data_IF_448670012381
#
_entry.id   IF_448670012381
#
_cell.length_a   1.000
_cell.length_b   1.000
_cell.length_c   1.000
_cell.angle_alpha   90.00
_cell.angle_beta   90.00
_cell.angle_gamma   90.00
#
_symmetry.space_group_name_H-M   'P 1'
#
loop_
_entity.id
_entity.type
_entity.pdbx_description
1 polymer ?
#
# COMPACT_ATOMS: atom_id res chain seq x y z
N UNK A 1 -10.35 -53.97 -18.97
CA UNK A 1 -11.06 -55.23 -18.84
C UNK A 1 -12.02 -55.46 -17.13
N UNK A 2 -12.39 -54.48 -16.88
CA UNK A 2 -13.02 -54.49 -16.09
C UNK A 2 -14.22 -55.30 -16.32
N UNK A 3 -14.08 -56.76 -16.29
CA UNK A 3 -15.42 -57.60 -16.24
C UNK A 3 -16.38 -58.11 -15.48
N UNK A 4 -16.83 -56.68 -15.44
CA UNK A 4 -18.48 -56.75 -14.57
C UNK A 4 -19.40 -55.63 -14.79
N UNK A 5 -19.31 -54.67 -15.50
CA UNK A 5 -19.86 -53.33 -15.69
C UNK A 5 -20.32 -53.59 -17.54
N UNK A 6 -21.34 -53.40 -17.88
CA UNK A 6 -21.98 -53.02 -18.98
C UNK A 6 -21.49 -52.33 -19.66
N UNK A 7 -20.82 -52.53 -21.15
CA UNK A 7 -20.24 -51.32 -21.59
C UNK A 7 -20.62 -51.61 -22.86
N UNK A 8 -21.74 -50.69 -23.39
CA UNK A 8 -22.49 -50.99 -24.48
C UNK A 8 -22.29 -50.57 -25.85
N UNK A 9 -21.35 -49.60 -26.23
CA UNK A 9 -20.57 -49.31 -27.30
C UNK A 9 -19.49 -49.63 -26.97
N UNK A 10 -18.69 -50.18 -26.28
CA UNK A 10 -17.43 -50.90 -26.02
C UNK A 10 -16.31 -50.10 -26.30
N UNK A 11 -16.53 -48.56 -25.54
CA UNK A 11 -15.46 -47.71 -26.29
C UNK A 11 -14.42 -47.77 -24.88
N UNK A 12 -14.54 -48.49 -23.62
CA UNK A 12 -14.00 -49.06 -22.45
C UNK A 12 -14.72 -48.17 -21.22
N UNK A 13 -15.08 -46.98 -21.55
CA UNK A 13 -16.37 -46.92 -20.30
C UNK A 13 -17.25 -47.70 -19.88
N UNK A 14 -17.64 -47.47 -18.91
CA UNK A 14 -18.74 -48.83 -18.61
C UNK A 14 -20.17 -47.37 -18.13
N UNK A 15 -21.21 -48.72 -18.53
CA UNK A 15 -22.60 -47.76 -18.65
C UNK A 15 -22.93 -46.58 -17.68
N UNK A 16 -22.30 -47.05 -16.36
CA UNK A 16 -22.75 -45.75 -15.11
C UNK A 16 -21.88 -44.90 -15.18
N UNK A 17 -20.78 -44.71 -15.91
CA UNK A 17 -20.21 -43.54 -15.74
C UNK A 17 -19.59 -43.24 -17.14
N UNK A 18 -20.18 -44.05 -18.32
CA UNK A 18 -20.33 -43.63 -19.59
C UNK A 18 -21.17 -42.13 -19.93
N UNK A 19 -21.20 -41.13 -20.17
CA UNK A 19 -22.43 -40.13 -21.09
C UNK A 19 -22.81 -40.20 -22.04
N UNK A 20 -22.64 -41.17 -22.69
CA UNK A 20 -23.15 -41.26 -23.58
C UNK A 20 -22.85 -43.00 -24.47
N UNK A 21 -23.89 -43.76 -23.87
CA UNK A 21 -24.20 -45.19 -23.77
C UNK A 21 -24.10 -45.92 -25.16
N UNK A 22 -24.48 -45.25 -26.03
CA UNK A 22 -24.06 -45.62 -27.46
C UNK A 22 -23.52 -45.18 -28.85
N UNK A 23 -22.95 -44.24 -27.84
CA UNK A 23 -21.97 -43.21 -29.23
C UNK A 23 -22.85 -42.68 -30.27
N UNK A 24 -23.44 -42.09 -30.52
CA UNK A 24 -24.39 -41.55 -31.60
C UNK A 24 -24.15 -40.12 -31.34
N UNK A 25 -23.36 -39.48 -30.11
CA UNK A 25 -22.99 -38.37 -30.30
C UNK A 25 -24.13 -37.34 -29.47
N UNK A 26 -25.15 -37.83 -28.87
CA UNK A 26 -25.74 -37.39 -28.11
C UNK A 26 -25.71 -37.94 -26.35
N UNK A 27 -25.87 -37.21 -25.15
CA UNK A 27 -25.90 -37.95 -24.13
C UNK A 27 -26.85 -38.85 -23.51
N UNK A 28 -26.98 -39.40 -23.07
CA UNK A 28 -27.81 -40.37 -22.27
C UNK A 28 -28.76 -39.66 -21.03
N UNK A 29 -28.59 -38.82 -20.32
CA UNK A 29 -29.28 -37.72 -20.19
C UNK A 29 -30.35 -36.68 -20.94
N UNK A 30 -29.66 -36.48 -22.37
CA UNK A 30 -30.31 -35.66 -22.78
C UNK A 30 -31.67 -36.56 -23.93
N UNK A 31 -31.16 -37.61 -24.24
CA UNK A 31 -31.94 -38.85 -24.66
C UNK A 31 -32.91 -38.98 -23.74
N UNK A 32 -32.78 -39.47 -22.49
CA UNK A 32 -33.77 -39.68 -21.42
C UNK A 32 -34.92 -38.39 -21.69
N UNK A 33 -33.93 -37.61 -21.32
CA UNK A 33 -35.63 -36.08 -21.28
C UNK A 33 -35.83 -35.70 -22.39
N UNK A 34 -35.70 -36.40 -23.62
CA UNK A 34 -36.72 -36.42 -24.87
C UNK A 34 -37.39 -37.69 -25.23
N UNK A 35 -37.17 -38.54 -24.73
CA UNK A 35 -38.09 -39.92 -25.02
C UNK A 35 -37.18 -40.55 -25.62
N UNK A 36 -36.34 -40.59 -26.27
CA UNK A 36 -35.17 -41.88 -27.13
C UNK A 36 -34.64 -42.55 -26.04
N UNK A 37 -34.41 -43.84 -26.81
CA UNK A 37 -33.25 -45.35 -26.05
C UNK A 37 -31.78 -44.28 -25.90
N UNK A 38 -31.43 -44.51 -25.08
CA UNK A 38 -30.13 -44.31 -24.64
C UNK A 38 -28.99 -45.24 -24.99
N UNK A 39 -29.76 -46.39 -25.62
CA UNK A 39 -28.83 -47.67 -25.91
C UNK A 39 -29.24 -47.90 -27.24
N UNK A 40 -29.50 -47.21 -28.22
CA UNK A 40 -29.87 -47.50 -29.57
C UNK A 40 -29.21 -46.42 -30.26
N UNK A 41 -27.75 -46.25 -31.05
CA UNK A 41 -27.72 -45.54 -31.79
C UNK A 41 -28.18 -44.86 -32.71
N UNK A 42 -29.35 -45.73 -33.28
CA UNK A 42 -30.01 -45.59 -34.55
C UNK A 42 -31.66 -44.39 -34.01
N UNK A 43 -31.75 -44.25 -32.55
CA UNK A 43 -33.02 -43.52 -32.16
C UNK A 43 -31.92 -42.11 -31.53
N UNK A 44 -31.86 -41.33 -32.51
CA UNK A 44 -31.08 -39.88 -32.43
C UNK A 44 -32.29 -38.94 -32.08
N UNK A 45 -32.31 -38.21 -31.22
CA UNK A 45 -32.93 -36.87 -31.03
C UNK A 45 -32.74 -36.32 -32.29
N UNK A 46 -33.96 -35.32 -32.59
CA UNK A 46 -33.71 -34.14 -33.33
C UNK A 46 -32.69 -33.26 -33.27
N UNK A 47 -32.16 -32.94 -33.88
CA UNK A 47 -31.08 -31.92 -33.72
C UNK A 47 -30.90 -30.92 -35.26
N UNK A 48 -31.92 -30.16 -35.50
CA UNK A 48 -31.77 -29.40 -36.70
C UNK A 48 -30.61 -28.34 -37.24
N UNK A 49 -29.73 -28.09 -36.18
CA UNK A 49 -28.40 -27.26 -36.09
C UNK A 49 -27.34 -27.61 -36.37
N UNK A 50 -27.17 -29.22 -35.57
CA UNK A 50 -25.84 -30.09 -35.36
C UNK A 50 -25.03 -29.39 -34.07
N UNK A 51 -25.95 -29.13 -33.36
CA UNK A 51 -25.03 -28.52 -32.02
C UNK A 51 -24.95 -29.75 -31.25
N UNK A 52 -25.75 -30.86 -30.98
CA UNK A 52 -25.11 -32.39 -30.45
C UNK A 52 -26.35 -32.00 -29.12
N UNK A 53 -27.23 -31.19 -28.83
CA UNK A 53 -28.30 -30.56 -28.48
C UNK A 53 -29.86 -31.25 -28.85
N UNK A 54 -30.41 -31.72 -28.13
CA UNK A 54 -31.91 -32.07 -28.78
C UNK A 54 -32.60 -30.24 -28.88
N UNK A 55 -33.49 -30.57 -30.26
CA UNK A 55 -33.87 -29.23 -30.34
C UNK A 55 -35.46 -29.16 -29.20
N UNK A 56 -35.45 -30.44 -28.60
CA UNK A 56 -36.90 -30.00 -27.61
C UNK A 56 -36.00 -29.56 -26.52
N UNK A 57 -34.69 -29.92 -25.98
CA UNK A 57 -34.15 -29.42 -24.32
C UNK A 57 -33.71 -27.84 -25.09
N UNK A 58 -33.11 -27.73 -26.26
CA UNK A 58 -33.17 -25.94 -26.50
C UNK A 58 -34.44 -25.33 -26.32
N UNK A 59 -33.73 -24.76 -24.68
CA UNK A 59 -35.02 -23.66 -24.37
C UNK A 59 -34.58 -22.47 -24.59
N UNK A 60 -34.51 -22.04 -26.23
CA UNK A 60 -35.06 -20.73 -26.75
C UNK A 60 -33.67 -19.85 -26.02
N UNK A 61 -32.17 -20.29 -26.68
CA UNK A 61 -31.67 -19.27 -26.70
C UNK A 61 -31.33 -17.96 -27.60
N UNK A 62 -32.56 -17.93 -28.23
CA UNK A 62 -32.88 -16.49 -29.35
C UNK A 62 -32.69 -15.53 -27.94
N UNK A 63 -31.58 -15.39 -26.87
CA UNK A 63 -31.63 -13.71 -26.88
C UNK A 63 -32.06 -13.13 -27.88
N UNK A 64 -32.77 -12.22 -27.95
CA UNK A 64 -33.59 -11.02 -29.45
C UNK A 64 -32.54 -10.04 -29.45
N UNK A 65 -31.86 -10.49 -30.75
CA UNK A 65 -30.82 -9.03 -30.65
C UNK A 65 -30.79 -7.87 -30.57
N UNK A 66 -31.82 -7.51 -30.07
CA UNK A 66 -31.90 -6.61 -29.15
C UNK A 66 -31.42 -6.50 -27.51
N UNK A 67 -31.62 -7.71 -27.18
CA UNK A 67 -31.84 -7.83 -25.82
C UNK A 67 -29.54 -8.51 -25.73
N UNK A 68 -29.33 -8.93 -26.29
CA UNK A 68 -27.91 -9.08 -26.58
C UNK A 68 -26.99 -7.94 -26.59
N UNK A 69 -27.88 -6.92 -27.61
CA UNK A 69 -26.75 -5.10 -27.86
C UNK A 69 -27.19 -4.50 -26.83
N UNK A 70 -28.27 -4.90 -25.83
CA UNK A 70 -28.56 -3.54 -24.79
C UNK A 70 -27.75 -4.21 -23.27
N UNK A 71 -27.70 -5.89 -23.41
CA UNK A 71 -26.61 -6.07 -22.30
C UNK A 71 -25.26 -5.96 -22.38
N UNK A 72 -24.93 -6.10 -23.94
CA UNK A 72 -23.42 -5.71 -23.62
C UNK A 72 -23.02 -4.19 -23.72
N UNK A 73 -23.98 -3.25 -24.40
CA UNK A 73 -23.60 -2.10 -24.39
C UNK A 73 -23.72 -1.24 -22.85
N UNK A 74 -24.42 -2.13 -21.62
CA UNK A 74 -24.39 -1.70 -20.44
C UNK A 74 -23.35 -2.51 -19.68
N UNK A 75 -22.61 -3.45 -19.77
CA UNK A 75 -21.40 -3.80 -19.53
C UNK A 75 -20.09 -3.20 -19.87
N UNK A 76 -20.57 -2.96 -21.11
CA UNK A 76 -19.13 -1.63 -21.56
C UNK A 76 -18.71 -0.27 -21.06
N UNK A 77 -20.11 0.09 -20.65
CA UNK A 77 -20.48 1.52 -19.99
C UNK A 77 -19.93 1.31 -18.49
N UNK A 78 -20.48 0.58 -17.85
CA UNK A 78 -19.80 0.09 -16.58
C UNK A 78 -17.97 -0.16 -16.00
N UNK A 79 -17.95 -0.93 -16.92
CA UNK A 79 -16.08 -1.11 -16.83
C UNK A 79 -15.45 0.24 -17.29
N UNK A 80 -15.75 1.17 -18.71
CA UNK A 80 -15.00 2.24 -19.27
C UNK A 80 -15.29 3.10 -17.81
N UNK A 81 -16.33 3.21 -17.46
CA UNK A 81 -16.59 4.19 -16.08
C UNK A 81 -15.87 3.52 -15.29
N UNK A 82 -15.57 2.79 -14.81
CA UNK A 82 -14.99 1.97 -13.74
C UNK A 82 -13.52 2.17 -13.98
N UNK A 83 -13.20 1.95 -15.43
CA UNK A 83 -11.37 2.22 -15.41
C UNK A 83 -11.32 3.62 -15.28
N UNK A 84 -11.95 4.53 -15.81
CA UNK A 84 -11.59 6.51 -16.19
C UNK A 84 -11.48 6.45 -14.65
N UNK A 85 -13.03 6.40 -13.54
CA UNK A 85 -12.40 6.21 -11.63
C UNK A 85 -11.30 5.95 -11.75
N UNK A 86 -10.80 4.81 -11.64
CA UNK A 86 -9.56 4.16 -11.40
C UNK A 86 -8.59 4.98 -11.99
N UNK A 87 -8.15 5.66 -12.95
CA UNK A 87 -7.68 6.48 -13.49
C UNK A 87 -7.31 7.90 -12.79
N UNK A 88 -8.48 8.18 -12.34
CA UNK A 88 -9.03 9.79 -11.91
C UNK A 88 -8.13 9.69 -10.23
N UNK A 89 -8.89 8.66 -9.87
CA UNK A 89 -7.97 8.37 -7.98
C UNK A 89 -6.33 8.54 -8.07
N UNK A 90 -6.05 7.21 -9.43
CA UNK A 90 -4.82 7.42 -9.19
C UNK A 90 -3.92 8.56 -9.43
N UNK A 91 -4.43 9.12 -10.64
CA UNK A 91 -3.57 10.40 -10.91
C UNK A 91 -3.29 11.23 -9.54
N UNK A 92 -4.63 11.49 -8.76
CA UNK A 92 -4.75 12.62 -7.59
C UNK A 92 -3.61 11.80 -6.58
N UNK A 93 -3.68 10.46 -6.24
CA UNK A 93 -3.26 10.38 -4.90
C UNK A 93 -1.87 10.30 -5.08
N UNK A 94 -0.88 10.15 -6.10
CA UNK A 94 0.92 10.04 -5.57
C UNK A 94 1.06 11.47 -5.29
N UNK A 95 0.65 12.57 -5.75
CA UNK A 95 1.39 14.04 -5.11
C UNK A 95 1.15 14.25 -3.70
N UNK A 96 0.47 14.00 -2.90
CA UNK A 96 0.53 14.34 -1.40
C UNK A 96 1.78 13.44 -0.64
N UNK A 97 2.12 12.02 -1.16
CA UNK A 97 3.09 11.22 -0.64
C UNK A 97 4.33 11.97 -0.53
N UNK A 98 4.73 12.65 -2.20
CA UNK A 98 5.88 12.91 -2.00
C UNK A 98 6.10 14.54 -1.35
N UNK A 99 5.01 14.99 -1.22
CA UNK A 99 5.62 16.28 -0.28
C UNK A 99 5.70 16.05 1.36
N UNK A 100 4.83 14.66 1.84
CA UNK A 100 5.55 14.45 3.02
C UNK A 100 6.70 14.27 2.71
N UNK A 101 7.30 13.43 2.05
CA UNK A 101 8.66 13.19 2.58
C UNK A 101 9.71 13.99 2.32
N UNK A 102 9.64 14.59 1.45
CA UNK A 102 9.94 16.21 0.96
C UNK A 102 10.32 16.79 2.47
N UNK A 103 9.07 17.34 3.20
CA UNK A 103 9.07 17.92 4.10
C UNK A 103 9.94 17.32 5.19
N UNK A 104 9.67 15.96 5.23
CA UNK A 104 10.26 14.87 6.21
C UNK A 104 11.83 15.50 6.76
N UNK A 105 12.40 14.86 4.91
CA UNK A 105 13.77 15.41 4.78
C UNK A 105 13.83 16.63 5.16
N UNK A 106 13.22 18.04 4.46
CA UNK A 106 13.55 19.34 5.43
C UNK A 106 13.64 19.39 7.09
N UNK A 107 12.89 18.53 7.51
CA UNK A 107 12.80 18.31 9.11
C UNK A 107 14.26 17.70 9.83
N UNK A 108 14.57 16.51 8.93
CA UNK A 108 15.84 15.77 9.49
C UNK A 108 17.12 16.69 8.84
N UNK A 109 17.11 17.61 8.07
CA UNK A 109 18.44 18.25 7.64
C UNK A 109 18.29 19.54 8.32
N UNK A 110 17.03 20.11 9.08
CA UNK A 110 16.83 21.72 9.87
C UNK A 110 17.65 21.44 10.82
N UNK A 111 18.57 22.71 11.02
CA UNK A 111 19.85 23.21 12.10
C UNK A 111 19.45 23.90 12.69
N UNK A 112 19.53 24.42 13.41
CA UNK A 112 19.40 25.37 14.72
C UNK A 112 17.93 26.08 15.03
N UNK A 113 17.19 26.98 15.18
CA UNK A 113 16.03 27.38 15.70
C UNK A 113 15.04 27.87 14.34
N UNK A 114 16.12 29.00 13.48
CA UNK A 114 15.47 29.94 11.97
C UNK A 114 15.08 28.44 11.48
N UNK A 115 16.23 27.20 10.95
CA UNK A 115 15.61 26.38 9.80
C UNK A 115 14.86 25.49 10.51
N UNK A 116 14.13 25.47 11.80
CA UNK A 116 12.72 24.21 12.56
C UNK A 116 11.88 25.28 12.63
N UNK A 117 12.10 26.57 12.43
CA UNK A 117 10.38 27.52 12.44
C UNK A 117 10.32 27.78 11.18
N UNK A 118 11.40 27.66 9.81
CA UNK A 118 10.73 27.57 8.19
C UNK A 118 10.52 26.58 7.99
N UNK A 119 10.46 25.06 8.46
CA UNK A 119 10.38 23.69 7.99
C UNK A 119 8.60 23.81 8.71
N UNK A 120 8.48 24.64 9.88
CA UNK A 120 7.38 24.03 10.46
C UNK A 120 6.22 25.06 9.56
N UNK A 121 6.68 26.32 9.06
CA UNK A 121 5.47 26.89 8.59
C UNK A 121 5.40 26.37 7.01
N UNK A 122 6.51 26.05 6.62
CA UNK A 122 6.17 25.13 5.39
C UNK A 122 5.00 24.15 5.43
N UNK A 123 5.04 23.25 6.80
CA UNK A 123 4.39 22.44 6.90
C UNK A 123 2.92 23.18 7.13
N UNK A 124 2.76 23.95 7.37
CA UNK A 124 1.41 24.72 8.06
C UNK A 124 0.79 25.24 6.88
N UNK A 125 1.47 25.33 5.77
CA UNK A 125 1.48 25.99 4.56
C UNK A 125 0.38 24.92 3.56
N UNK A 126 1.41 23.68 3.61
CA UNK A 126 0.98 22.52 3.22
C UNK A 126 -0.30 21.60 3.40
N UNK A 127 0.23 21.63 4.94
CA UNK A 127 -2.29 21.37 5.54
C UNK A 127 -2.73 22.17 5.27
N UNK A 128 -2.97 23.53 5.20
CA UNK A 128 -3.74 24.58 4.58
C UNK A 128 -4.28 24.85 2.88
N UNK A 129 -2.92 23.74 2.12
CA UNK A 129 -3.50 23.70 0.73
C UNK A 129 -4.11 22.23 0.41
N UNK A 130 -4.41 21.35 1.66
CA UNK A 130 -4.91 20.32 1.41
C UNK A 130 -3.65 19.53 1.15
N UNK A 131 -2.61 19.85 0.85
CA UNK A 131 -1.13 18.63 0.02
C UNK A 131 -0.76 17.41 0.57
N UNK A 132 -1.22 17.56 2.28
CA UNK A 132 -0.61 16.77 3.13
C UNK A 132 -1.67 16.13 4.16
N UNK A 133 -1.87 15.23 4.50
CA UNK A 133 -3.05 14.45 5.45
C UNK A 133 -2.92 14.87 6.76
N UNK A 134 -4.10 15.31 7.76
CA UNK A 134 -4.02 15.45 9.07
C UNK A 134 -2.68 14.61 9.66
N UNK A 135 -3.21 13.76 10.11
CA UNK A 135 -2.24 12.53 10.28
C UNK A 135 -1.02 12.77 10.12
N UNK A 136 -0.66 13.26 8.91
CA UNK A 136 0.83 13.24 8.60
C UNK A 136 1.51 14.75 8.94
N UNK A 137 0.58 15.31 9.33
CA UNK A 137 0.89 17.06 9.83
C UNK A 137 1.26 16.59 11.13
N UNK A 138 0.83 16.26 11.64
CA UNK A 138 0.89 15.47 13.32
C UNK A 138 2.10 15.23 13.39
N UNK A 139 2.33 14.22 12.41
CA UNK A 139 3.76 13.22 12.06
C UNK A 139 4.83 13.95 12.73
N UNK A 140 4.72 15.32 11.66
CA UNK A 140 5.44 16.06 11.74
C UNK A 140 5.74 17.01 12.57
N UNK A 141 4.85 17.41 13.28
CA UNK A 141 5.13 18.55 14.46
C UNK A 141 5.43 17.57 15.35
N UNK A 142 5.12 16.45 15.94
CA UNK A 142 5.41 15.60 16.66
C UNK A 142 7.36 15.47 16.43
N UNK A 143 7.62 14.98 15.55
CA UNK A 143 9.01 15.10 15.15
C UNK A 143 9.91 16.22 14.93
N UNK A 144 9.04 17.45 14.97
CA UNK A 144 9.87 18.87 15.32
C UNK A 144 9.74 19.00 16.72
N UNK A 145 9.01 18.91 17.01
CA UNK A 145 9.29 18.75 18.98
C UNK A 145 10.02 18.22 19.20
N UNK A 146 10.33 16.89 19.40
CA UNK A 146 11.71 16.60 19.53
C UNK A 146 12.98 16.75 19.15
N UNK A 147 13.21 17.60 17.70
CA UNK A 147 14.44 18.48 17.18
C UNK A 147 14.29 19.36 18.13
N UNK A 148 13.20 20.43 18.36
CA UNK A 148 13.43 21.68 19.45
C UNK A 148 14.06 20.93 20.90
N UNK A 149 13.26 20.60 20.88
CA UNK A 149 13.48 19.35 22.77
C UNK A 149 15.44 19.42 22.90
N UNK A 150 15.84 18.43 21.69
CA UNK A 150 16.99 18.28 21.85
C UNK A 150 17.95 19.51 21.35
N UNK A 151 17.61 20.16 20.55
CA UNK A 151 18.68 21.68 20.54
C UNK A 151 18.12 22.54 21.57
N UNK A 152 17.44 22.78 22.37
CA UNK A 152 17.37 23.05 23.69
C UNK A 152 17.96 22.98 25.01
N UNK A 153 18.10 21.41 24.63
CA UNK A 153 19.53 20.96 25.93
C UNK A 153 20.94 21.13 25.54
N UNK A 154 21.28 20.78 24.47
CA UNK A 154 22.31 21.87 23.57
C UNK A 154 22.80 22.94 23.78
N UNK A 155 21.91 23.93 23.87
CA UNK A 155 22.23 25.20 24.34
C UNK A 155 22.61 25.61 25.37
N UNK A 156 21.83 24.77 26.26
CA UNK A 156 21.66 24.81 27.80
C UNK A 156 23.04 24.25 28.39
N UNK A 157 23.17 23.27 27.80
CA UNK A 157 24.64 22.55 27.84
C UNK A 157 25.84 23.53 27.70
N UNK A 158 25.71 24.28 26.38
CA UNK A 158 26.65 25.14 26.39
C UNK A 158 26.57 26.05 27.24
N UNK A 159 25.93 26.79 27.05
CA UNK A 159 25.82 28.21 27.68
C UNK A 159 26.48 27.46 29.45
N UNK A 160 25.90 26.33 30.03
CA UNK A 160 26.71 26.20 31.15
C UNK A 160 28.32 25.91 31.10
N UNK A 161 28.46 25.25 30.05
CA UNK A 161 30.23 24.82 29.86
C UNK A 161 30.91 26.19 29.58
N UNK A 162 30.04 27.42 29.00
CA UNK A 162 31.26 28.45 29.16
C UNK A 162 31.14 29.47 30.33
N UNK A 163 29.90 29.23 31.12
CA UNK A 163 29.75 29.68 32.63
C UNK A 163 31.42 28.90 33.16
N UNK A 164 31.43 27.79 33.26
CA UNK A 164 32.71 26.98 33.57
C UNK A 164 33.34 27.50 33.04
N UNK A 165 33.80 27.95 32.07
CA UNK A 165 35.18 27.89 31.21
C UNK A 165 35.50 29.58 31.60
N UNK A 166 34.27 30.22 31.50
CA UNK A 166 34.62 31.74 31.93
C UNK A 166 35.15 31.92 33.43
N UNK A 167 34.56 30.99 34.11
CA UNK A 167 35.23 30.75 35.51
C UNK A 167 36.38 30.36 35.74
N UNK A 168 36.70 29.19 34.86
CA UNK A 168 38.47 28.81 35.34
C UNK A 168 39.52 29.80 34.85
N UNK A 169 39.18 30.57 33.64
CA UNK A 169 39.71 31.71 32.87
C UNK A 169 40.34 33.02 33.90
N UNK A 170 39.10 33.33 35.14
CA UNK A 170 39.46 34.15 36.14
C UNK A 170 40.12 32.96 36.95
N UNK A 171 40.13 32.38 37.44
CA UNK A 171 40.78 31.38 38.33
C UNK A 171 42.43 31.56 38.48
N UNK A 172 42.65 31.27 36.41
CA UNK A 172 44.17 31.04 36.78
C UNK A 172 44.82 32.63 36.56
N UNK A 173 44.13 33.86 36.22
CA UNK A 173 44.90 34.98 36.23
C UNK A 173 45.01 35.41 37.66
N UNK A 174 44.36 35.22 38.80
CA UNK A 174 44.20 34.81 39.91
C UNK A 174 45.39 34.50 40.51
N UNK A 175 45.83 33.19 39.94
CA UNK A 175 47.49 32.77 40.47
C UNK A 175 48.40 33.19 39.61
N UNK A 176 48.04 33.88 38.22
CA UNK A 176 49.06 34.63 37.65
C UNK A 176 49.72 35.93 38.69
N UNK A 177 48.89 36.43 38.94
CA UNK A 177 49.23 37.47 39.93
C UNK A 177 49.53 37.07 41.72
N UNK A 178 49.44 35.84 42.10
CA UNK A 178 49.72 35.33 43.31
C UNK A 178 51.20 34.58 42.98
N UNK A 179 52.01 34.71 42.17
CA UNK A 179 53.62 34.47 42.03
C UNK A 179 54.17 35.44 43.34
N UNK A 180 55.01 34.70 43.96
CA UNK A 180 55.29 35.71 45.09
C UNK A 180 57.09 35.48 44.73
N UNK A 181 56.92 36.79 44.31
CA UNK A 181 58.53 36.95 44.17
C UNK A 181 58.34 38.26 43.91
N UNK A 182 57.94 39.35 45.02
CA UNK A 182 58.12 40.65 45.39
C UNK A 182 58.38 41.19 46.98
N UNK A 183 59.14 41.47 47.48
CA UNK A 183 58.93 42.66 48.87
C UNK A 183 59.83 41.54 49.95
N UNK A 184 61.15 41.68 50.00
CA UNK A 184 61.76 42.67 51.18
C UNK A 184 62.12 41.48 52.10
N UNK A 185 63.46 41.45 52.23
CA UNK A 185 64.42 41.23 53.53
C UNK A 185 64.46 42.72 54.06
N UNK A 186 63.85 43.43 54.45
CA UNK A 186 64.19 44.02 55.62
C UNK A 186 63.74 43.60 56.94
N UNK A 187 65.32 43.87 57.89
CA UNK A 187 65.28 44.18 59.35
C UNK A 187 64.55 43.23 60.17
N UNK A 188 65.77 42.83 60.86
CA UNK A 188 65.65 42.78 62.64
C UNK A 188 67.36 43.09 62.95
N UNK A 189 67.50 43.92 63.16
CA UNK A 189 68.79 44.33 64.19
C UNK A 189 68.05 44.84 65.24
N UNK A 190 68.48 44.44 66.29
CA UNK A 190 68.81 45.67 67.58
C UNK A 190 68.14 44.95 68.46
N UNK A 191 68.42 44.64 69.81
CA UNK A 191 68.35 45.04 70.94
C UNK A 191 67.34 44.28 72.03
N UNK A 192 67.67 43.97 73.20
CA UNK A 192 67.33 43.27 74.28
C UNK A 192 67.63 42.56 75.05
#
# INVERSE_FOLDING_TARGET
FTKGCPDFDGDGWADMVDPDDDNDGFTTFDEINVGTDPFDANDVPLDENGDNIPDQLQQISTLDPAVQTGVSIGILVIISIGALMSILVWRSSTGRRSNFERLRNSVDNAEGYEGILEVEKEVETMSEKGKIDAGQTALLFDRIGDKRYRLEEEMRVAQQAEWWAHQQSQGQQIQQQTDPNTYSQQGWSQQG
#
